data_IF_274480502630
#
_entry.id   IF_274480502630
#
_cell.length_a   1.000
_cell.length_b   1.000
_cell.length_c   1.000
_cell.angle_alpha   90.00
_cell.angle_beta   90.00
_cell.angle_gamma   90.00
#
_symmetry.space_group_name_H-M   'P 1'
#
loop_
_entity.id
_entity.type
_entity.pdbx_description
1 polymer ?
#
# COMPACT_ATOMS: atom_id res chain seq x y z
N UNK A 1 37.30 -23.77 7.17
CA UNK A 1 36.08 -23.06 8.71
C UNK A 1 36.21 -22.19 7.97
N UNK A 2 34.75 -21.68 7.33
CA UNK A 2 34.25 -20.63 6.48
C UNK A 2 33.00 -20.30 6.24
N UNK A 3 31.98 -20.31 6.96
CA UNK A 3 30.77 -20.64 7.40
C UNK A 3 29.55 -19.37 7.23
N UNK A 4 30.13 -18.38 6.46
CA UNK A 4 29.10 -16.98 6.34
C UNK A 4 28.88 -16.44 5.06
N UNK A 5 27.65 -16.53 5.15
CA UNK A 5 27.38 -15.06 4.38
C UNK A 5 27.07 -15.19 2.78
N UNK A 6 26.42 -16.25 2.08
CA UNK A 6 25.90 -15.79 0.86
C UNK A 6 24.58 -16.31 0.22
N UNK A 7 23.54 -16.15 1.27
CA UNK A 7 22.07 -15.86 0.58
C UNK A 7 20.85 -15.48 1.02
N UNK A 8 21.54 -14.16 0.46
CA UNK A 8 20.30 -12.86 0.46
C UNK A 8 20.69 -12.21 -0.67
N UNK A 9 20.99 -13.56 -2.05
CA UNK A 9 21.28 -12.62 -3.29
C UNK A 9 19.90 -13.21 -4.12
N UNK A 10 19.12 -14.00 -4.02
CA UNK A 10 18.37 -14.29 -4.55
C UNK A 10 16.54 -13.41 -4.81
N UNK A 11 16.31 -12.62 -3.80
CA UNK A 11 15.07 -11.78 -4.13
C UNK A 11 15.14 -10.85 -5.15
N UNK A 12 16.21 -10.12 -5.16
CA UNK A 12 16.28 -9.21 -6.19
C UNK A 12 16.96 -9.66 -8.15
N UNK A 13 15.75 -10.51 -8.13
CA UNK A 13 16.76 -10.40 -9.90
C UNK A 13 14.87 -9.45 -10.48
N UNK A 14 15.38 -8.15 -11.10
CA UNK A 14 14.23 -7.82 -11.97
C UNK A 14 14.87 -7.70 -13.05
N UNK A 15 13.97 -8.31 -13.74
CA UNK A 15 14.58 -8.37 -15.31
C UNK A 15 13.45 -7.42 -15.93
N UNK A 16 14.46 -6.63 -16.27
CA UNK A 16 13.72 -4.61 -16.70
C UNK A 16 13.33 -4.99 -17.70
N UNK A 17 13.04 -6.07 -19.17
CA UNK A 17 12.36 -6.21 -19.80
C UNK A 17 10.71 -5.67 -20.40
N UNK A 18 10.00 -6.26 -19.40
CA UNK A 18 8.66 -5.86 -19.26
C UNK A 18 8.02 -4.27 -19.36
N UNK A 19 8.83 -3.54 -18.88
CA UNK A 19 8.84 -2.14 -18.81
C UNK A 19 8.81 -1.26 -19.55
N UNK A 20 8.62 -1.79 -20.89
CA UNK A 20 7.84 -0.95 -22.18
C UNK A 20 6.66 -1.73 -22.30
N UNK A 21 5.88 -2.56 -21.98
CA UNK A 21 4.53 -2.91 -22.75
C UNK A 21 3.68 -2.85 -21.82
N UNK A 22 3.71 -1.70 -21.12
CA UNK A 22 2.25 -1.40 -20.30
C UNK A 22 1.77 -2.53 -19.45
N UNK A 23 2.75 -2.99 -18.81
CA UNK A 23 2.41 -3.82 -17.83
C UNK A 23 1.91 -3.22 -16.40
N UNK A 24 1.07 -3.50 -15.92
CA UNK A 24 0.24 -2.98 -14.23
C UNK A 24 1.44 -3.36 -13.49
N UNK A 25 2.31 -2.87 -13.19
CA UNK A 25 3.69 -3.58 -11.91
C UNK A 25 2.51 -3.27 -11.08
N UNK A 26 1.87 -4.22 -9.78
CA UNK A 26 1.76 -3.72 -8.63
C UNK A 26 3.09 -4.62 -7.65
N UNK A 27 3.77 -4.35 -8.01
CA UNK A 27 5.21 -4.00 -7.10
C UNK A 27 4.97 -4.23 -5.51
N UNK A 28 3.78 -4.56 -4.83
CA UNK A 28 3.61 -4.39 -3.60
C UNK A 28 3.35 -4.59 -2.85
N UNK A 29 4.40 -5.44 -1.48
CA UNK A 29 3.80 -5.69 -0.39
C UNK A 29 2.55 -5.58 0.13
N UNK A 30 1.67 -6.03 0.26
CA UNK A 30 -0.09 -5.81 0.45
C UNK A 30 0.45 -5.79 1.80
N UNK A 31 0.78 -4.27 2.65
CA UNK A 31 -0.38 -3.92 3.54
C UNK A 31 -1.29 -3.62 3.47
N UNK A 32 -2.79 -4.25 4.04
CA UNK A 32 -3.69 -3.99 4.07
C UNK A 32 -4.05 -2.74 4.67
N UNK A 33 -4.77 -2.17 3.52
CA UNK A 33 -5.57 -0.24 3.89
C UNK A 33 -6.67 -1.13 3.68
N UNK A 34 -7.23 -0.78 5.49
CA UNK A 34 -8.90 -0.82 5.46
C UNK A 34 -9.67 0.39 5.43
N UNK A 35 -10.93 -0.16 4.73
CA UNK A 35 -11.29 1.08 4.44
C UNK A 35 -11.97 1.38 5.78
N UNK A 36 -11.51 2.84 5.85
CA UNK A 36 -12.22 3.68 7.15
C UNK A 36 -13.71 4.85 7.00
N UNK A 37 -13.51 5.11 5.97
CA UNK A 37 -14.52 6.03 5.37
C UNK A 37 -14.86 6.69 4.65
N UNK A 38 -15.74 7.58 4.37
CA UNK A 38 -15.96 8.45 2.98
C UNK A 38 -15.53 10.22 3.87
N UNK A 39 -14.84 10.63 3.39
CA UNK A 39 -15.68 12.15 4.17
C UNK A 39 -14.92 13.71 2.64
N UNK A 40 -15.36 14.73 2.76
CA UNK A 40 -15.69 15.36 1.63
C UNK A 40 -14.05 15.60 0.91
N UNK A 41 -13.78 16.07 0.31
CA UNK A 41 -12.73 16.07 -1.12
C UNK A 41 -11.84 17.61 -0.05
N UNK A 42 -11.30 17.91 0.47
CA UNK A 42 -10.25 19.21 0.20
C UNK A 42 -8.94 19.10 -0.80
N UNK A 43 -8.30 20.88 -1.20
CA UNK A 43 -7.29 20.49 -1.83
C UNK A 43 -6.02 19.90 -1.21
N UNK A 44 -5.61 18.93 -2.06
CA UNK A 44 -4.55 18.18 -1.59
C UNK A 44 -4.69 16.95 -1.28
N UNK A 45 -5.97 16.01 -1.39
CA UNK A 45 -6.24 15.08 -1.55
C UNK A 45 -6.09 14.36 -2.90
N UNK A 46 -5.35 12.87 -2.60
CA UNK A 46 -5.17 12.53 -4.62
C UNK A 46 -6.49 12.19 -4.94
N UNK A 47 -6.84 12.71 -6.18
CA UNK A 47 -8.10 12.54 -6.93
C UNK A 47 -8.60 11.47 -7.55
N UNK A 48 -7.16 10.32 -7.47
CA UNK A 48 -7.46 8.77 -7.21
C UNK A 48 -8.45 8.19 -6.07
N UNK A 49 -8.58 8.84 -5.56
CA UNK A 49 -9.36 8.17 -4.30
C UNK A 49 -11.08 8.41 -3.98
N UNK A 50 -11.01 9.59 -5.04
CA UNK A 50 -12.61 9.83 -5.62
C UNK A 50 -13.28 8.57 -5.24
N UNK A 51 -14.40 8.68 -4.71
CA UNK A 51 -15.69 7.41 -4.97
C UNK A 51 -16.91 8.35 -5.55
N UNK A 52 -16.99 8.07 -7.15
CA UNK A 52 -17.50 8.83 -8.01
C UNK A 52 -18.86 8.45 -7.97
N UNK A 53 -19.37 7.15 -7.69
CA UNK A 53 -20.46 6.33 -7.37
C UNK A 53 -20.82 7.00 -5.90
N UNK A 54 -20.17 7.23 -5.21
CA UNK A 54 -20.83 8.08 -3.62
C UNK A 54 -21.13 9.59 -3.93
N UNK A 55 -19.90 10.02 -4.55
CA UNK A 55 -20.29 11.46 -4.93
C UNK A 55 -21.23 11.90 -5.66
N UNK A 56 -21.62 10.95 -6.82
CA UNK A 56 -22.45 11.44 -7.47
C UNK A 56 -24.46 11.40 -6.80
N UNK A 57 -24.27 10.70 -5.59
CA UNK A 57 -25.71 10.56 -4.74
C UNK A 57 -25.54 11.42 -3.41
N UNK A 58 -24.48 12.64 -3.18
CA UNK A 58 -23.62 13.72 -2.75
C UNK A 58 -23.91 14.72 -3.37
N UNK A 59 -24.49 16.33 -2.15
CA UNK A 59 -24.14 17.49 -2.55
C UNK A 59 -22.06 17.63 -2.30
N UNK A 60 -21.17 16.42 -2.18
CA UNK A 60 -19.85 17.20 -1.47
C UNK A 60 -19.35 15.84 -2.88
N UNK A 61 -18.23 15.98 -3.39
CA UNK A 61 -16.91 15.40 -4.02
C UNK A 61 -16.43 14.66 -2.61
N UNK A 62 -16.38 13.11 -2.77
CA UNK A 62 -16.30 12.56 -1.23
C UNK A 62 -14.94 11.47 -2.15
N UNK A 63 -14.26 11.59 -0.87
CA UNK A 63 -13.06 10.80 -0.85
C UNK A 63 -12.86 9.51 0.02
N UNK A 64 -12.50 8.34 -0.48
CA UNK A 64 -12.09 7.06 0.51
C UNK A 64 -11.04 6.98 1.49
N UNK A 65 -11.42 7.24 2.59
CA UNK A 65 -10.06 6.80 3.90
C UNK A 65 -9.76 5.49 4.19
N UNK A 66 -8.49 5.50 4.16
CA UNK A 66 -7.56 4.21 4.78
C UNK A 66 -7.49 4.47 5.85
N UNK A 67 -6.92 3.50 6.93
CA UNK A 67 -6.53 3.10 7.62
C UNK A 67 -5.75 1.87 7.82
N UNK A 68 -4.34 2.09 8.18
CA UNK A 68 -3.26 1.23 7.77
C UNK A 68 -3.51 0.18 9.21
N UNK A 69 -3.84 -0.90 9.39
CA UNK A 69 -3.42 -1.67 10.95
C UNK A 69 -1.95 -2.31 10.42
N UNK A 70 -1.24 -1.89 11.48
CA UNK A 70 0.18 -2.24 12.20
C UNK A 70 0.14 -3.26 13.32
N UNK A 71 0.43 -4.38 12.73
CA UNK A 71 0.53 -5.04 13.91
C UNK A 71 1.85 -5.21 14.66
N UNK A 72 2.01 -4.88 15.73
CA UNK A 72 3.26 -4.61 16.74
C UNK A 72 3.40 -5.87 17.48
N UNK A 73 4.49 -7.21 17.36
CA UNK A 73 4.83 -8.05 18.13
C UNK A 73 5.74 -8.09 19.50
N UNK A 74 5.39 -7.45 20.15
CA UNK A 74 6.07 -7.15 21.74
C UNK A 74 6.11 -8.10 22.59
N UNK A 75 7.70 -8.65 22.60
CA UNK A 75 7.93 -9.54 23.86
C UNK A 75 8.80 -8.96 25.42
N UNK A 76 7.90 -8.72 26.26
CA UNK A 76 8.27 -8.38 27.69
C UNK A 76 8.68 -9.58 28.38
N UNK A 77 10.13 -9.14 28.77
CA UNK A 77 10.65 -9.90 29.93
C UNK A 77 10.95 -9.48 31.16
N UNK A 78 10.76 -9.95 32.19
CA UNK A 78 10.59 -8.94 33.52
C UNK A 78 11.65 -10.77 34.63
N UNK A 79 12.42 -10.02 35.32
CA UNK A 79 13.27 -10.86 36.54
C UNK A 79 12.07 -10.82 37.52
#
# INVERSE_FOLDING_TARGET
MGTHLNRARAHFGTDTRGMLEGGRHALLHTRSLEFDGLRPYVPGDDVRDIDWKASARSANVLIKRFVSEKHHKVLLVAD
#
